data_IF_466197004184
#
_entry.id   IF_466197004184
#
_cell.length_a   1.000
_cell.length_b   1.000
_cell.length_c   1.000
_cell.angle_alpha   90.00
_cell.angle_beta   90.00
_cell.angle_gamma   90.00
#
_symmetry.space_group_name_H-M   'P 1'
#
loop_
_entity.id
_entity.type
_entity.pdbx_description
1 polymer ?
#
# COMPACT_ATOMS: atom_id res chain seq x y z
N UNK A 1 -22.14 1.92 18.71
CA UNK A 1 -20.18 1.35 19.03
C UNK A 1 -19.77 1.54 17.21
N UNK A 2 -20.01 2.89 16.94
CA UNK A 2 -19.02 3.01 15.36
C UNK A 2 -18.20 2.43 15.33
N UNK A 3 -17.72 1.08 14.76
CA UNK A 3 -16.81 0.38 14.51
C UNK A 3 -15.73 1.65 13.46
N UNK A 4 -14.74 2.10 14.09
CA UNK A 4 -13.98 2.98 12.82
C UNK A 4 -12.90 2.18 12.07
N UNK A 5 -13.34 1.92 10.83
CA UNK A 5 -13.21 1.07 10.28
C UNK A 5 -11.43 1.61 9.79
N UNK A 6 -10.78 0.55 9.78
CA UNK A 6 -9.67 0.84 9.86
C UNK A 6 -9.11 1.47 8.42
N UNK A 7 -9.30 2.16 8.00
CA UNK A 7 -8.57 2.83 6.88
C UNK A 7 -6.68 3.16 6.53
N UNK A 8 -6.85 2.46 4.73
CA UNK A 8 -5.70 1.91 4.59
C UNK A 8 -5.46 2.73 3.34
N UNK A 9 -3.68 3.08 3.03
CA UNK A 9 -2.95 3.32 1.76
C UNK A 9 -2.50 1.84 1.57
N UNK A 10 -2.19 1.79 -0.14
CA UNK A 10 -1.86 1.19 -1.05
C UNK A 10 -0.77 1.30 -1.49
N UNK A 11 0.13 0.27 -1.44
CA UNK A 11 1.74 0.43 -2.01
C UNK A 11 2.27 -0.56 -2.95
N UNK A 12 2.61 -0.49 -3.99
CA UNK A 12 3.75 -1.65 -4.76
C UNK A 12 4.83 -1.01 -3.96
N UNK A 13 5.17 -2.60 -3.53
CA UNK A 13 6.91 -2.77 -3.44
C UNK A 13 7.50 -3.82 -3.92
N UNK A 14 9.23 -3.94 -4.10
CA UNK A 14 9.74 -5.09 -4.83
C UNK A 14 9.59 -6.55 -3.73
N UNK A 15 9.68 -7.51 -4.01
CA UNK A 15 9.32 -9.10 -3.24
C UNK A 15 10.08 -9.07 -2.59
N UNK A 16 11.30 -8.25 -2.32
CA UNK A 16 11.53 -8.22 -0.92
C UNK A 16 10.40 -8.11 0.64
N UNK A 17 9.39 -7.10 0.16
CA UNK A 17 8.33 -6.71 0.62
C UNK A 17 7.72 -7.97 1.16
N UNK A 18 7.97 -9.33 0.86
CA UNK A 18 7.38 -10.55 1.54
C UNK A 18 7.94 -10.66 2.66
N UNK A 19 8.73 -10.64 3.01
CA UNK A 19 9.94 -10.97 4.32
C UNK A 19 10.33 -9.83 5.14
N UNK A 20 10.76 -8.60 4.38
CA UNK A 20 11.27 -7.44 5.08
C UNK A 20 10.40 -6.10 4.36
N UNK A 21 9.61 -5.96 5.14
CA UNK A 21 9.17 -4.31 4.22
C UNK A 21 10.16 -3.54 4.47
N UNK A 22 11.08 -2.90 5.90
CA UNK A 22 11.72 -2.13 5.89
C UNK A 22 13.31 -1.91 5.02
N UNK A 23 13.26 -3.01 4.39
CA UNK A 23 14.52 -3.06 3.46
C UNK A 23 14.01 -3.23 1.97
N UNK A 24 12.73 -3.14 1.75
CA UNK A 24 11.94 -3.12 0.06
C UNK A 24 11.80 -1.90 -0.50
N UNK A 25 12.18 -1.97 -1.41
CA UNK A 25 12.08 0.00 -2.36
C UNK A 25 10.24 0.13 -2.26
N UNK A 26 9.70 1.17 -2.31
CA UNK A 26 8.35 1.34 -2.74
C UNK A 26 8.59 2.18 -4.48
N UNK A 27 7.68 1.12 -4.92
CA UNK A 27 7.63 1.21 -6.40
C UNK A 27 6.50 2.55 -6.91
N UNK A 28 5.63 2.09 -6.23
CA UNK A 28 4.09 2.91 -6.63
C UNK A 28 3.22 3.62 -5.59
N UNK A 29 2.70 4.67 -4.92
CA UNK A 29 1.65 4.52 -4.15
C UNK A 29 0.53 4.37 -4.77
N UNK A 30 -0.28 3.68 -4.31
CA UNK A 30 -2.05 3.64 -5.18
C UNK A 30 -3.15 4.14 -4.85
N UNK A 31 -3.50 5.23 -3.31
CA UNK A 31 -4.47 5.53 -2.67
C UNK A 31 -4.98 4.91 -2.03
N UNK A 32 -5.99 5.09 -1.35
CA UNK A 32 -6.88 4.74 -0.44
C UNK A 32 -7.56 3.53 -1.19
N UNK A 33 -7.63 3.16 -2.27
CA UNK A 33 -8.79 2.09 -2.60
C UNK A 33 -7.35 0.59 -3.16
N UNK A 34 -8.13 -0.43 -2.56
CA UNK A 34 -7.13 -1.64 -3.10
C UNK A 34 -7.07 -1.76 -4.77
N UNK A 35 -5.60 -1.69 -5.05
CA UNK A 35 -6.03 -1.90 -6.51
C UNK A 35 -6.27 -3.18 -7.00
N UNK A 36 -6.78 -3.29 -7.99
CA UNK A 36 -7.09 -5.09 -8.85
C UNK A 36 -5.77 -5.40 -9.56
N UNK A 37 -5.56 -6.67 -9.06
CA UNK A 37 -4.26 -7.16 -9.96
C UNK A 37 -4.28 -7.13 -11.46
N UNK A 38 -5.34 -7.00 -11.95
CA UNK A 38 -5.39 -6.37 -13.57
C UNK A 38 -4.55 -5.29 -13.99
N UNK A 39 -4.91 -4.47 -12.73
CA UNK A 39 -4.40 -2.70 -13.11
C UNK A 39 -3.10 -2.64 -12.91
N UNK A 40 -2.51 -3.54 -11.66
CA UNK A 40 -1.21 -3.77 -11.48
C UNK A 40 -0.16 -4.48 -12.42
N UNK A 41 -0.48 -5.61 -12.78
CA UNK A 41 0.45 -6.00 -13.75
C UNK A 41 0.70 -5.47 -15.22
N UNK A 42 0.11 -4.78 -15.32
CA UNK A 42 0.15 -3.98 -16.78
C UNK A 42 1.53 -2.95 -16.38
N UNK A 43 1.72 -2.17 -15.21
CA UNK A 43 3.04 -2.07 -14.85
C UNK A 43 4.60 -2.72 -14.28
N UNK A 44 3.52 -3.52 -13.45
CA UNK A 44 5.07 -3.81 -12.11
C UNK A 44 4.53 -5.40 -12.74
N UNK A 45 3.86 -6.49 -13.22
CA UNK A 45 4.03 -7.62 -13.30
C UNK A 45 5.07 -8.36 -13.75
N UNK A 46 6.56 -8.12 -14.14
CA UNK A 46 7.44 -8.85 -14.47
C UNK A 46 8.19 -8.33 -13.40
N UNK A 47 8.23 -7.34 -12.34
CA UNK A 47 9.08 -6.69 -11.23
C UNK A 47 9.17 -7.48 -10.11
N UNK A 48 8.80 -9.00 -9.87
CA UNK A 48 8.52 -9.70 -8.64
C UNK A 48 7.57 -8.59 -7.66
N UNK A 49 7.31 -7.54 -8.07
CA UNK A 49 6.36 -6.84 -6.99
C UNK A 49 5.53 -7.17 -6.36
N UNK A 50 4.66 -6.76 -5.30
CA UNK A 50 3.43 -7.25 -4.54
C UNK A 50 2.99 -6.36 -3.96
N UNK A 51 2.07 -6.21 -3.68
CA UNK A 51 0.83 -5.11 -3.20
C UNK A 51 0.96 -5.61 -1.33
N UNK A 52 1.12 -4.19 -0.95
CA UNK A 52 1.47 -3.69 0.39
C UNK A 52 -0.15 -2.86 0.97
N UNK A 53 0.11 -2.76 2.35
CA UNK A 53 -0.71 -1.43 2.75
C UNK A 53 -0.10 -1.01 3.60
N UNK A 54 -0.49 0.32 4.26
CA UNK A 54 -0.32 0.55 5.63
C UNK A 54 -1.73 1.31 5.88
N UNK A 55 -1.41 0.98 7.43
CA UNK A 55 -2.91 2.34 8.02
C UNK A 55 -2.42 3.27 8.18
N UNK A 56 -3.55 4.27 7.52
CA UNK A 56 -3.71 5.54 7.92
C UNK A 56 -3.41 6.28 8.96
N UNK A 57 -2.39 7.22 9.59
CA UNK A 57 -2.02 7.30 10.96
C UNK A 57 -2.84 8.76 11.08
N UNK A 58 -2.40 9.69 9.86
CA UNK A 58 -2.97 11.30 9.85
C UNK A 58 -3.28 11.62 8.26
N UNK A 59 -4.17 12.70 7.95
CA UNK A 59 -4.75 13.15 6.96
C UNK A 59 -4.64 15.02 7.26
N UNK A 60 -4.50 15.38 6.02
CA UNK A 60 -4.37 16.67 6.02
C UNK A 60 -5.60 17.14 5.94
N UNK A 61 -6.13 18.27 7.32
CA UNK A 61 -7.84 18.61 7.42
C UNK A 61 -8.42 19.17 6.64
N UNK A 62 -7.51 19.71 5.22
CA UNK A 62 -7.48 20.23 4.29
C UNK A 62 -8.26 19.97 2.82
N UNK A 63 -7.06 19.17 2.47
CA UNK A 63 -7.00 18.29 1.55
C UNK A 63 -7.94 16.94 1.73
N UNK A 64 -7.13 16.50 3.12
CA UNK A 64 -7.98 14.86 2.73
C UNK A 64 -6.98 13.87 2.32
N UNK A 65 -5.45 14.58 1.94
CA UNK A 65 -4.40 13.52 1.84
C UNK A 65 -3.55 13.04 2.70
N UNK A 66 -3.18 11.59 2.65
CA UNK A 66 -2.45 10.77 3.78
C UNK A 66 -1.29 11.57 4.24
N UNK A 67 -0.70 12.39 5.17
CA UNK A 67 0.32 12.86 5.75
C UNK A 67 1.41 11.75 5.99
N UNK A 68 0.51 10.76 7.00
CA UNK A 68 1.30 9.94 7.70
C UNK A 68 0.77 8.27 7.74
N UNK A 69 1.60 7.51 7.10
CA UNK A 69 1.43 6.01 7.78
C UNK A 69 1.59 4.92 9.05
N UNK A 70 1.54 3.69 9.26
CA UNK A 70 2.07 3.01 9.97
C UNK A 70 3.26 2.06 9.25
N UNK A 71 3.15 0.62 9.78
CA UNK A 71 4.04 -0.29 9.55
C UNK A 71 3.36 -0.81 8.27
N UNK A 72 3.93 -1.12 6.98
CA UNK A 72 3.46 -2.01 6.02
C UNK A 72 2.99 -3.51 6.33
N UNK A 73 1.88 -3.82 5.45
CA UNK A 73 1.41 -5.15 5.46
C UNK A 73 1.45 -5.69 4.27
N UNK A 74 2.10 -6.98 4.54
CA UNK A 74 2.25 -7.32 3.20
C UNK A 74 0.71 -8.35 2.80
N UNK A 75 0.19 -7.94 1.68
CA UNK A 75 -1.07 -8.53 1.43
C UNK A 75 -1.11 -9.70 0.33
N UNK A 76 -0.18 -9.46 -1.02
CA UNK A 76 0.09 -10.45 -2.13
C UNK A 76 0.57 -10.06 -3.09
N UNK A 77 1.19 -11.12 -3.93
CA UNK A 77 1.88 -10.86 -4.67
C UNK A 77 1.11 -10.45 -5.88
N UNK A 78 1.61 -9.82 -7.26
CA UNK A 78 1.03 -8.83 -8.32
C UNK A 78 0.87 -9.72 -9.69
#
# INVERSE_FOLDING_TARGET
>A
MEIDMQEYEWFVMDGRARFDTESAAVFEACGNKEPSNKSLRKGCGDMDAVLVRAPVTAKDSTTGDVISCGDFEYVRDI
#
